data_IF_944316293502
#
_entry.id   IF_944316293502
#
_cell.length_a   1.000
_cell.length_b   1.000
_cell.length_c   1.000
_cell.angle_alpha   90.00
_cell.angle_beta   90.00
_cell.angle_gamma   90.00
#
_symmetry.space_group_name_H-M   'P 1'
#
loop_
_entity.id
_entity.type
_entity.pdbx_description
1 polymer ?
#
# COMPACT_ATOMS: atom_id res chain seq x y z
N UNK A 1 7.66 -4.42 23.87
CA UNK A 1 7.89 -4.24 22.72
C UNK A 1 7.00 -4.07 21.55
N UNK A 2 7.47 -2.98 21.02
CA UNK A 2 6.55 -2.68 19.47
C UNK A 2 6.53 -3.84 18.41
N UNK A 3 6.03 -4.45 18.02
CA UNK A 3 5.61 -5.30 16.59
C UNK A 3 5.13 -4.73 15.02
N UNK A 4 5.62 -5.11 14.33
CA UNK A 4 5.11 -4.66 13.19
C UNK A 4 3.71 -5.11 13.03
N UNK A 5 3.48 -6.10 13.66
CA UNK A 5 1.88 -7.03 13.23
C UNK A 5 1.35 -5.94 14.13
N UNK A 6 1.51 -5.03 15.11
CA UNK A 6 0.62 -4.00 15.90
C UNK A 6 0.04 -2.95 14.89
N UNK A 7 1.02 -2.84 14.15
CA UNK A 7 0.71 -1.36 12.77
C UNK A 7 -1.00 -1.45 12.79
N UNK A 8 -1.57 -0.01 12.51
CA UNK A 8 -3.31 -0.34 12.37
C UNK A 8 -4.01 -0.93 11.29
N UNK A 9 -4.54 -1.82 10.82
CA UNK A 9 -4.67 -2.91 9.90
C UNK A 9 -4.14 -3.80 9.02
N UNK A 10 -2.78 -3.50 9.64
CA UNK A 10 -1.34 -4.51 9.62
C UNK A 10 -2.18 -5.73 8.77
N UNK A 11 -1.65 -6.30 7.26
CA UNK A 11 -1.83 -7.68 7.05
C UNK A 11 -0.45 -7.85 6.41
N UNK A 12 -0.16 -9.05 6.18
CA UNK A 12 1.43 -9.75 6.08
C UNK A 12 0.43 -10.83 4.74
N UNK A 13 1.03 -10.01 3.41
CA UNK A 13 1.31 -11.02 2.46
C UNK A 13 1.45 -12.03 2.13
N UNK A 14 2.88 -11.93 2.10
CA UNK A 14 4.08 -12.67 1.93
C UNK A 14 4.97 -12.42 2.80
N UNK A 15 6.45 -13.14 3.03
CA UNK A 15 7.41 -13.43 4.05
C UNK A 15 7.79 -11.52 3.42
N UNK A 16 7.62 -10.99 1.67
CA UNK A 16 8.49 -9.97 1.66
C UNK A 16 7.47 -8.91 1.38
N UNK A 17 6.00 -8.57 1.79
CA UNK A 17 5.00 -7.91 1.44
C UNK A 17 4.15 -7.91 2.34
N UNK A 18 3.66 -6.59 3.26
CA UNK A 18 3.08 -6.45 3.83
C UNK A 18 2.82 -4.75 4.01
N UNK A 19 1.06 -4.92 4.50
CA UNK A 19 0.60 -3.64 4.11
C UNK A 19 -0.11 -3.01 5.60
N UNK A 20 -0.19 -1.87 5.55
CA UNK A 20 -0.99 -1.57 6.92
C UNK A 20 -2.09 -0.04 6.59
N UNK A 21 -2.50 0.21 7.77
CA UNK A 21 -2.40 1.78 8.27
C UNK A 21 -1.90 2.40 8.22
N UNK A 22 -1.40 4.00 9.20
CA UNK A 22 -0.58 4.58 9.54
C UNK A 22 0.60 3.77 10.21
N UNK A 23 1.67 3.90 10.57
CA UNK A 23 2.29 3.58 11.49
C UNK A 23 2.62 4.78 12.27
N UNK A 24 3.07 4.84 13.31
CA UNK A 24 3.76 5.47 14.63
C UNK A 24 5.21 5.38 14.35
N UNK A 25 5.86 6.47 14.95
CA UNK A 25 7.35 6.52 14.91
C UNK A 25 8.16 5.12 15.30
N UNK A 26 7.25 4.79 16.56
CA UNK A 26 8.17 3.67 17.26
C UNK A 26 8.03 2.28 16.66
N UNK A 27 6.71 2.02 15.72
CA UNK A 27 6.27 1.38 14.76
C UNK A 27 7.14 1.38 13.18
N UNK A 28 7.38 2.42 12.94
CA UNK A 28 8.49 2.62 11.77
C UNK A 28 10.03 1.58 12.15
N UNK A 29 10.45 2.38 13.26
CA UNK A 29 11.92 2.03 14.09
C UNK A 29 11.47 -0.03 14.13
N UNK A 30 10.71 -0.31 14.25
CA UNK A 30 10.20 -1.46 14.38
C UNK A 30 10.34 -2.33 13.27
N UNK A 31 9.62 -1.99 11.72
CA UNK A 31 9.81 -1.96 10.51
C UNK A 31 10.88 -2.17 10.27
N UNK A 32 12.13 -0.94 10.45
CA UNK A 32 13.25 -1.16 9.81
C UNK A 32 14.13 -2.19 10.62
N UNK A 33 13.77 -2.49 12.05
CA UNK A 33 14.77 -3.46 12.77
C UNK A 33 14.23 -4.91 12.11
N UNK A 34 12.93 -5.20 11.72
CA UNK A 34 12.51 -6.15 11.35
C UNK A 34 12.95 -7.02 10.09
N UNK A 35 14.17 -5.65 9.27
CA UNK A 35 14.56 -6.55 7.99
C UNK A 35 13.94 -5.90 7.21
N UNK A 36 13.14 -4.85 6.70
CA UNK A 36 12.38 -4.42 5.96
C UNK A 36 13.18 -3.18 4.99
N UNK A 37 12.94 -3.24 3.64
CA UNK A 37 13.60 -2.47 2.77
C UNK A 37 12.88 -0.88 2.51
N UNK A 38 12.20 -1.10 2.45
CA UNK A 38 11.14 -0.05 1.42
C UNK A 38 9.86 0.17 2.09
N UNK A 39 9.75 1.67 2.80
CA UNK A 39 8.14 1.57 2.37
C UNK A 39 7.93 2.69 1.56
N UNK A 40 6.40 2.44 0.80
CA UNK A 40 5.56 2.69 0.05
C UNK A 40 4.13 3.65 0.03
N UNK A 41 3.98 4.70 0.52
CA UNK A 41 2.93 5.49 1.59
C UNK A 41 2.23 6.45 0.63
N UNK A 42 0.78 5.63 0.26
CA UNK A 42 -0.02 5.95 -0.69
C UNK A 42 -0.80 7.39 0.60
N UNK A 43 -0.86 7.44 1.56
CA UNK A 43 -1.45 9.10 2.08
C UNK A 43 -1.09 10.36 1.64
N UNK A 44 -2.43 11.24 1.85
CA UNK A 44 -1.79 12.75 2.14
C UNK A 44 -1.56 12.89 3.69
N UNK A 45 -0.28 13.92 3.55
CA UNK A 45 0.15 14.31 4.43
C UNK A 45 -0.71 16.13 5.02
N UNK A 46 -1.94 15.51 4.92
CA UNK A 46 -2.97 16.43 5.42
C UNK A 46 -3.92 16.52 6.81
N UNK A 47 -3.69 15.01 7.43
CA UNK A 47 -4.37 15.46 9.11
C UNK A 47 -3.26 14.40 10.06
N UNK A 48 -3.06 15.48 11.46
CA UNK A 48 -1.75 15.28 12.22
C UNK A 48 -2.07 13.19 12.69
N UNK A 49 -3.74 13.43 12.42
CA UNK A 49 -3.91 11.93 13.38
C UNK A 49 -3.46 10.76 12.33
N UNK A 50 -3.24 10.99 11.15
CA UNK A 50 -3.18 10.42 10.09
C UNK A 50 -2.26 10.03 9.43
N UNK A 51 -0.71 11.04 9.65
CA UNK A 51 0.49 11.25 9.02
C UNK A 51 1.19 11.34 9.97
N UNK A 52 3.07 11.78 9.84
CA UNK A 52 4.08 11.92 10.72
C UNK A 52 4.42 13.49 9.94
N UNK A 53 4.81 14.33 11.10
CA UNK A 53 5.86 15.38 10.70
C UNK A 53 6.60 15.45 9.32
N UNK A 54 7.37 14.33 9.88
CA UNK A 54 8.60 14.19 8.78
C UNK A 54 8.93 12.24 8.56
N UNK A 55 7.72 12.14 8.12
CA UNK A 55 7.76 10.42 7.97
C UNK A 55 9.59 9.91 6.77
N UNK A 56 9.39 10.79 5.50
CA UNK A 56 10.84 10.34 4.86
C UNK A 56 11.74 10.37 5.53
N UNK A 57 12.07 11.89 6.26
CA UNK A 57 12.99 12.18 7.05
C UNK A 57 13.49 10.78 8.19
N UNK A 58 12.93 10.10 8.77
CA UNK A 58 12.65 8.85 9.73
C UNK A 58 13.06 7.77 8.91
N UNK A 59 12.37 7.74 7.79
CA UNK A 59 12.39 6.57 7.35
C UNK A 59 13.64 6.28 6.60
N UNK A 60 14.54 6.89 5.69
CA UNK A 60 16.15 7.30 5.29
C UNK A 60 16.82 7.22 6.17
N UNK A 61 16.28 7.87 7.91
CA UNK A 61 17.40 7.90 8.92
C UNK A 61 18.03 6.15 9.01
N UNK A 62 16.53 5.57 9.16
CA UNK A 62 16.65 4.52 9.33
C UNK A 62 17.36 3.35 8.56
N UNK A 63 17.94 3.90 7.04
CA UNK A 63 18.19 3.16 6.30
C UNK A 63 17.20 2.53 5.07
N UNK A 64 16.46 2.80 5.01
CA UNK A 64 14.97 2.44 4.29
C UNK A 64 14.99 3.41 3.35
N UNK A 65 14.22 2.82 2.17
CA UNK A 65 14.09 4.16 0.89
C UNK A 65 12.32 4.05 1.17
N UNK A 66 11.97 5.54 0.94
CA UNK A 66 10.70 5.76 1.43
C UNK A 66 10.23 6.76 -0.14
N UNK A 67 9.02 5.71 -0.79
CA UNK A 67 8.71 6.35 -1.65
C UNK A 67 7.28 6.48 -1.35
N UNK A 68 6.68 7.46 -1.81
CA UNK A 68 5.33 8.64 -1.77
C UNK A 68 4.69 8.68 -3.12
N UNK A 69 3.53 8.16 -3.02
CA UNK A 69 2.70 8.22 -3.98
C UNK A 69 1.36 8.68 -3.24
N UNK A 70 0.98 10.20 -3.22
CA UNK A 70 -0.08 10.65 -2.17
C UNK A 70 -1.50 10.28 -3.74
N UNK A 71 -2.62 9.82 -3.09
CA UNK A 71 -3.34 9.15 -3.48
C UNK A 71 -4.63 10.07 -2.60
N UNK A 72 -5.29 10.89 -3.22
CA UNK A 72 -6.55 11.50 -2.91
C UNK A 72 -7.89 10.05 -2.74
N UNK A 73 -8.39 10.27 -1.23
CA UNK A 73 -9.09 8.98 -1.27
C UNK A 73 -10.93 9.34 -2.04
N UNK A 74 -10.81 10.41 -2.51
CA UNK A 74 -12.28 10.66 -3.07
C UNK A 74 -11.71 10.72 -4.61
N UNK A 75 -10.72 10.47 -4.92
CA UNK A 75 -9.84 11.02 -6.74
C UNK A 75 -9.13 9.98 -7.01
N UNK A 76 -9.36 8.69 -6.83
CA UNK A 76 -7.84 7.97 -7.17
C UNK A 76 -7.68 8.00 -9.10
N UNK A 77 -6.67 7.94 -9.24
CA UNK A 77 -6.19 8.16 -10.59
C UNK A 77 -5.37 6.84 -11.46
N UNK A 78 -5.50 6.84 -12.08
CA UNK A 78 -4.96 5.31 -12.97
C UNK A 78 -3.32 5.62 -13.24
N UNK A 79 -2.67 7.05 -13.50
CA UNK A 79 -1.40 7.03 -13.16
C UNK A 79 -0.96 6.65 -12.08
N UNK A 80 -1.29 6.93 -11.35
CA UNK A 80 -0.83 7.03 -9.38
C UNK A 80 -1.05 5.38 -9.49
N UNK A 81 -1.99 4.73 -9.82
CA UNK A 81 -1.86 2.93 -9.63
C UNK A 81 -0.82 2.48 -10.65
N UNK A 82 -0.35 3.33 -11.91
CA UNK A 82 0.44 2.99 -12.67
C UNK A 82 2.38 3.05 -12.02
N UNK A 83 1.88 4.00 -11.17
CA UNK A 83 3.22 4.46 -10.19
C UNK A 83 3.52 3.51 -9.10
N UNK A 84 2.47 3.34 -8.34
CA UNK A 84 2.33 1.73 -7.69
C UNK A 84 2.65 0.90 -8.09
N UNK A 85 2.53 0.51 -8.96
CA UNK A 85 2.85 -0.91 -9.78
C UNK A 85 4.07 -0.99 -10.10
N UNK A 86 4.65 0.58 -10.46
CA UNK A 86 6.70 0.38 -10.81
C UNK A 86 7.15 0.22 -9.94
N UNK A 87 6.84 0.87 -8.72
CA UNK A 87 7.37 1.06 -7.25
C UNK A 87 7.50 -0.40 -6.64
N UNK A 88 6.97 -1.33 -6.98
CA UNK A 88 6.62 -2.38 -6.09
C UNK A 88 7.53 -3.18 -7.26
N UNK A 89 7.12 -2.94 -8.73
CA UNK A 89 8.60 -3.66 -9.39
C UNK A 89 9.67 -3.80 -9.32
N UNK A 90 10.00 -2.28 -9.35
CA UNK A 90 11.30 -2.07 -9.04
C UNK A 90 12.34 -2.46 -7.71
N UNK A 91 10.80 -2.69 -6.90
CA UNK A 91 11.93 -3.28 -5.48
C UNK A 91 11.18 -4.44 -5.46
N UNK A 92 11.29 -5.71 -6.24
CA UNK A 92 10.37 -6.85 -6.13
C UNK A 92 11.56 -7.66 -5.69
N UNK A 93 12.59 -7.34 -5.25
CA UNK A 93 13.67 -8.40 -4.71
C UNK A 93 14.22 -7.76 -3.11
N UNK A 94 13.04 -7.04 -2.64
CA UNK A 94 13.25 -6.54 -1.63
C UNK A 94 11.67 -6.69 -0.63
N UNK A 95 12.40 -5.87 0.75
CA UNK A 95 11.20 -6.71 1.61
C UNK A 95 10.13 -5.25 1.91
N UNK A 96 9.19 -4.79 1.71
CA UNK A 96 8.36 -3.56 1.45
C UNK A 96 7.07 -3.71 2.43
N UNK A 97 7.22 -2.60 2.90
CA UNK A 97 5.68 -2.46 3.73
C UNK A 97 5.25 -0.80 2.96
N UNK A 98 3.85 -1.78 2.84
CA UNK A 98 2.76 -1.09 1.73
C UNK A 98 1.74 -0.44 2.85
N UNK A 99 1.73 1.40 3.14
CA UNK A 99 0.95 1.92 3.95
C UNK A 99 0.09 3.39 3.18
N UNK A 100 -0.94 3.38 4.08
CA UNK A 100 -1.75 4.42 3.89
C UNK A 100 -2.75 4.85 5.29
N UNK A 101 -3.46 5.34 5.42
CA UNK A 101 -4.16 5.85 6.73
C UNK A 101 -4.69 4.96 7.15
N UNK A 102 -5.50 4.12 6.47
CA UNK A 102 -6.29 3.13 6.82
C UNK A 102 -6.38 0.99 6.26
N UNK A 103 -5.33 1.39 5.57
CA UNK A 103 -5.19 0.23 4.75
C UNK A 103 -5.88 0.45 3.80
N UNK A 104 -6.88 1.33 3.24
CA UNK A 104 -8.03 0.93 2.06
C UNK A 104 -6.97 1.23 0.71
N UNK A 105 -6.65 2.26 0.61
CA UNK A 105 -6.17 2.96 -0.79
C UNK A 105 -5.38 1.99 -0.98
N UNK A 106 -4.13 1.42 -0.17
CA UNK A 106 -3.35 0.35 -0.29
C UNK A 106 -3.76 -1.03 -1.01
N UNK A 107 -4.84 -1.48 -0.30
CA UNK A 107 -5.61 -3.03 -0.75
C UNK A 107 -5.83 -2.85 -1.74
N UNK A 108 -7.06 -1.76 -2.35
CA UNK A 108 -7.93 -1.88 -3.55
C UNK A 108 -6.41 -1.64 -4.59
N UNK A 109 -5.27 -0.96 -4.73
CA UNK A 109 -4.30 -0.81 -5.30
C UNK A 109 -3.73 -2.07 -5.72
N UNK A 110 -3.50 -2.86 -4.61
CA UNK A 110 -2.74 -4.14 -4.64
C UNK A 110 -3.20 -5.52 -5.13
N UNK A 111 -5.01 -5.25 -4.94
CA UNK A 111 -5.55 -6.21 -5.63
C UNK A 111 -5.29 -5.59 -7.21
N UNK A 112 -5.74 -4.60 -7.41
CA UNK A 112 -5.21 -4.43 -9.45
C UNK A 112 -3.72 -4.76 -9.75
N UNK A 113 -3.38 -4.70 -9.03
CA UNK A 113 -1.95 -5.08 -8.82
C UNK A 113 -1.65 -6.98 -9.34
N UNK A 114 -2.41 -7.56 -8.44
CA UNK A 114 -2.36 -9.19 -8.21
C UNK A 114 -3.08 -9.06 -9.54
N UNK A 115 -4.20 -8.44 -9.87
CA UNK A 115 -4.71 -8.90 -10.80
C UNK A 115 -4.61 -9.00 -12.35
N UNK A 116 -4.09 -7.43 -12.49
CA UNK A 116 -3.36 -7.35 -13.78
C UNK A 116 -2.07 -7.42 -14.05
N UNK A 117 -0.71 -7.50 -12.95
CA UNK A 117 0.23 -7.98 -12.90
C UNK A 117 0.34 -8.77 -13.21
N UNK A 118 -0.12 -9.55 -12.22
CA UNK A 118 0.48 -10.76 -11.51
C UNK A 118 -0.83 -12.21 -12.13
N UNK A 119 -1.56 -11.72 -12.85
CA UNK A 119 -2.65 -12.55 -13.49
C UNK A 119 -3.71 -13.51 -12.45
N UNK A 120 -3.60 -12.91 -11.53
CA UNK A 120 -4.88 -13.60 -10.25
C UNK A 120 -5.62 -13.45 -10.67
N UNK A 121 -6.86 -14.71 -10.18
CA UNK A 121 -8.34 -14.68 -10.12
C UNK A 121 -8.74 -13.25 -9.50
N UNK A 122 -9.36 -12.29 -9.94
CA UNK A 122 -10.30 -11.82 -8.50
C UNK A 122 -10.65 -12.06 -7.60
N UNK A 123 -11.05 -12.88 -7.46
CA UNK A 123 -11.26 -13.31 -5.16
C UNK A 123 -10.06 -13.40 -4.65
N UNK A 124 -9.37 -13.90 -5.23
CA UNK A 124 -7.64 -14.04 -4.42
C UNK A 124 -7.13 -12.45 -4.55
N UNK A 125 -7.07 -12.04 -5.72
CA UNK A 125 -6.45 -11.19 -5.77
C UNK A 125 -6.69 -9.81 -4.96
N UNK A 126 -8.10 -9.47 -4.46
CA UNK A 126 -9.08 -8.65 -3.51
C UNK A 126 -8.96 -9.53 -2.51
N UNK A 127 -8.47 -10.62 -1.69
CA UNK A 127 -8.60 -10.94 -0.49
C UNK A 127 -8.56 -10.33 -0.12
N UNK A 128 -7.35 -9.75 0.37
CA UNK A 128 -6.89 -8.90 1.48
C UNK A 128 -8.04 -7.45 1.67
N UNK A 129 -7.87 -6.86 0.54
CA UNK A 129 -8.97 -5.58 0.79
C UNK A 129 -10.27 -6.21 1.23
N UNK A 130 -10.61 -7.05 1.07
CA UNK A 130 -12.36 -7.66 1.16
C UNK A 130 -12.09 -8.04 2.81
N UNK A 131 -10.92 -8.59 3.38
CA UNK A 131 -10.86 -8.01 4.99
C UNK A 131 -10.68 -6.73 5.39
N UNK A 132 -10.33 -5.68 4.58
CA UNK A 132 -10.25 -4.56 5.17
C UNK A 132 -11.37 -3.68 5.24
N UNK A 133 -12.11 -3.57 4.03
CA UNK A 133 -13.42 -2.93 3.90
C UNK A 133 -13.98 -2.84 2.63
N UNK A 134 -15.04 -2.94 2.50
CA UNK A 134 -16.12 -3.09 0.97
C UNK A 134 -16.13 -1.01 0.44
N UNK A 135 -15.50 -1.23 -0.82
CA UNK A 135 -15.12 0.06 -1.62
C UNK A 135 -16.45 0.92 -1.49
N UNK A 136 -16.15 1.81 -1.64
CA UNK A 136 -17.41 2.81 -1.64
C UNK A 136 -17.77 2.96 -3.30
N UNK A 137 -18.69 3.41 -3.71
CA UNK A 137 -18.79 4.09 -4.98
C UNK A 137 -17.56 4.55 -5.90
N UNK A 138 -16.92 5.39 -5.48
CA UNK A 138 -15.75 5.91 -6.00
C UNK A 138 -14.70 4.84 -6.54
N UNK A 139 -14.36 4.20 -5.64
CA UNK A 139 -13.52 2.85 -5.31
C UNK A 139 -13.89 1.83 -6.54
N UNK A 140 -15.42 1.27 -6.12
CA UNK A 140 -15.73 0.20 -7.05
C UNK A 140 -15.48 0.35 -8.36
N UNK A 141 -16.30 1.74 -8.30
CA UNK A 141 -16.32 2.40 -9.68
C UNK A 141 -14.55 2.63 -10.56
N UNK A 142 -14.09 2.81 -10.07
CA UNK A 142 -11.93 3.06 -10.49
C UNK A 142 -11.77 1.34 -10.81
N UNK A 143 -11.85 0.71 -9.86
CA UNK A 143 -11.76 -0.55 -9.61
C UNK A 143 -12.28 -1.25 -11.01
N UNK A 144 -13.33 -1.25 -11.20
CA UNK A 144 -14.02 -1.89 -12.71
C UNK A 144 -13.87 -1.35 -13.73
N UNK A 145 -13.36 -0.13 -13.91
CA UNK A 145 -12.97 0.60 -15.04
C UNK A 145 -11.60 0.73 -15.20
N UNK A 146 -10.56 0.61 -14.41
CA UNK A 146 -9.46 -0.21 -14.17
C UNK A 146 -9.32 -1.86 -14.78
N UNK A 147 -9.95 -3.01 -14.22
CA UNK A 147 -9.78 -4.20 -14.57
C UNK A 147 -10.36 -4.13 -16.44
N UNK A 148 -11.42 -3.61 -16.46
CA UNK A 148 -12.29 -3.80 -17.77
C UNK A 148 -10.71 -3.14 -19.22
N UNK A 149 -10.16 -2.31 -18.54
CA UNK A 149 -8.99 -1.07 -19.11
C UNK A 149 -8.07 -2.41 -19.49
N UNK A 150 -7.70 -3.22 -18.74
CA UNK A 150 -6.20 -3.86 -18.46
C UNK A 150 -7.01 -5.18 -19.08
N UNK A 151 -8.03 -6.00 -18.53
CA UNK A 151 -8.14 -7.38 -18.55
C UNK A 151 -8.39 -8.01 -20.52
N UNK A 152 -8.69 -6.53 -20.99
CA UNK A 152 -8.61 -6.63 -22.43
C UNK A 152 -8.29 -7.48 -23.14
N UNK A 153 -6.66 -6.92 -22.61
CA UNK A 153 -5.37 -7.92 -23.45
C UNK A 153 -5.02 -9.06 -22.85
N UNK A 154 -5.91 -9.94 -22.42
CA UNK A 154 -5.84 -10.59 -22.17
C UNK A 154 -6.17 -12.42 -23.20
#
# INVERSE_FOLDING_TARGET
MVKVSDIYNFRAIDDALSTSGQPTEAQIQAVAASGYDVIINLALHDHPRYSLPDERGLVEGLGMVYVRIPVQFDDPQEAEMLMFFQAIEENKNKKILLHCAANMRVTAFLGLYRLIRQGKKEAEAFETMNLIWEPDDIWASFIARMITKYKKIQ
#
